data_IF_218104833330
#
_entry.id   IF_218104833330
#
_cell.length_a   1.000
_cell.length_b   1.000
_cell.length_c   1.000
_cell.angle_alpha   90.00
_cell.angle_beta   90.00
_cell.angle_gamma   90.00
#
_symmetry.space_group_name_H-M   'P 1'
#
loop_
_entity.id
_entity.type
_entity.pdbx_description
1 polymer ?
#
# COMPACT_ATOMS: atom_id res chain seq x y z
N UNK A 1 -0.71 19.34 15.12
CA UNK A 1 -1.52 18.73 13.94
C UNK A 1 -2.64 17.76 14.51
N UNK A 2 -4.17 17.77 13.82
CA UNK A 2 -5.13 16.88 14.14
C UNK A 2 -5.49 15.68 13.76
N UNK A 3 -5.83 14.58 13.78
CA UNK A 3 -6.36 13.57 13.26
C UNK A 3 -7.30 14.02 12.95
N UNK A 4 -8.16 13.87 11.67
CA UNK A 4 -9.35 13.69 11.40
C UNK A 4 -10.37 12.62 12.38
N UNK A 5 -11.49 13.55 12.24
CA UNK A 5 -12.56 12.29 13.36
C UNK A 5 -12.55 11.31 12.84
N UNK A 6 -12.96 11.06 11.43
CA UNK A 6 -13.40 9.88 11.29
C UNK A 6 -11.68 8.50 10.87
N UNK A 7 -10.88 9.05 10.72
CA UNK A 7 -9.61 8.55 10.96
C UNK A 7 -9.51 8.05 12.71
N UNK A 8 -9.45 8.90 13.82
CA UNK A 8 -9.61 8.90 15.14
C UNK A 8 -10.76 7.80 15.35
N UNK A 9 -11.56 7.57 14.74
CA UNK A 9 -12.47 6.74 14.68
C UNK A 9 -12.24 5.00 14.24
N UNK A 10 -11.41 5.23 12.82
CA UNK A 10 -11.05 3.90 12.84
C UNK A 10 -9.76 3.46 13.45
N UNK A 11 -9.17 4.36 14.00
CA UNK A 11 -8.23 3.63 15.07
C UNK A 11 -8.79 3.08 16.14
N UNK A 12 -9.75 3.54 16.51
CA UNK A 12 -10.18 3.41 17.81
C UNK A 12 -11.45 2.03 18.08
N UNK A 13 -11.38 1.68 16.72
CA UNK A 13 -12.24 0.43 16.16
C UNK A 13 -11.51 -0.92 16.10
N UNK A 14 -10.32 -0.33 16.31
CA UNK A 14 -9.34 -1.29 15.96
C UNK A 14 -8.74 -2.37 16.98
N UNK A 15 -9.27 -3.74 16.75
CA UNK A 15 -9.50 -4.59 18.23
C UNK A 15 -8.48 -5.85 17.91
N UNK A 16 -8.24 -6.57 19.15
CA UNK A 16 -7.70 -8.12 19.03
C UNK A 16 -8.19 -9.04 17.74
N UNK A 17 -9.41 -8.78 17.70
CA UNK A 17 -10.42 -9.44 16.10
C UNK A 17 -9.52 -9.45 14.81
N UNK A 18 -9.41 -7.26 14.56
CA UNK A 18 -8.86 -7.35 13.74
C UNK A 18 -7.22 -7.73 13.49
N UNK A 19 -6.58 -7.70 14.51
CA UNK A 19 -5.29 -8.28 14.74
C UNK A 19 -5.24 -9.72 14.59
N UNK A 20 -6.04 -10.23 14.95
CA UNK A 20 -6.23 -11.98 14.58
C UNK A 20 -6.37 -12.00 13.47
N UNK A 21 -7.18 -11.32 12.19
CA UNK A 21 -7.20 -11.49 11.08
C UNK A 21 -6.17 -11.70 10.16
N UNK A 22 -5.90 -10.26 10.82
CA UNK A 22 -4.45 -9.75 9.78
C UNK A 22 -3.42 -10.82 10.07
N UNK A 23 -3.41 -11.17 11.43
CA UNK A 23 -1.81 -12.35 11.53
C UNK A 23 -2.48 -13.67 10.55
N UNK A 24 -4.41 -13.69 10.69
CA UNK A 24 -4.40 -15.26 10.13
C UNK A 24 -3.82 -15.04 8.37
N UNK A 25 -4.04 -13.83 7.88
CA UNK A 25 -3.72 -13.57 6.71
C UNK A 25 -2.34 -13.69 6.55
N UNK A 26 -1.40 -12.88 7.53
CA UNK A 26 -0.35 -12.87 6.69
C UNK A 26 0.38 -13.95 7.21
N UNK A 27 -0.13 -15.09 8.10
CA UNK A 27 0.92 -16.21 8.55
C UNK A 27 0.36 -17.19 7.58
N UNK A 28 -0.42 -17.01 6.64
CA UNK A 28 -1.37 -18.22 5.84
C UNK A 28 -0.12 -17.46 4.31
N UNK A 29 0.01 -16.20 3.94
CA UNK A 29 0.45 -16.06 2.79
C UNK A 29 2.09 -16.81 3.30
N UNK A 30 2.43 -16.24 4.31
CA UNK A 30 4.22 -16.72 4.72
C UNK A 30 4.42 -18.19 4.93
N UNK A 31 3.30 -19.25 5.28
CA UNK A 31 3.44 -20.69 5.09
C UNK A 31 3.12 -21.07 3.57
N UNK A 32 2.43 -20.32 2.36
CA UNK A 32 2.10 -21.51 1.10
C UNK A 32 3.56 -20.39 0.72
N UNK A 33 3.92 -19.46 0.88
CA UNK A 33 5.27 -18.58 0.44
C UNK A 33 6.29 -19.79 0.71
N UNK A 34 6.89 -20.04 2.26
CA UNK A 34 7.66 -21.20 2.33
C UNK A 34 7.89 -22.73 1.82
N UNK A 35 6.13 -23.10 1.22
CA UNK A 35 5.72 -24.34 0.94
C UNK A 35 6.24 -24.15 -0.51
N UNK A 36 5.92 -22.77 -1.28
CA UNK A 36 6.62 -22.70 -2.30
C UNK A 36 7.93 -22.73 -2.95
N UNK A 37 8.27 -21.94 -1.90
CA UNK A 37 10.13 -21.96 -2.39
C UNK A 37 10.86 -23.19 -1.45
N UNK A 38 10.09 -23.69 -0.58
CA UNK A 38 11.11 -25.31 -0.37
C UNK A 38 10.61 -26.54 0.03
N UNK A 39 9.08 -27.15 -0.74
CA UNK A 39 8.77 -28.30 -0.76
C UNK A 39 8.89 -29.00 -1.92
N UNK A 40 9.15 -29.48 -2.42
CA UNK A 40 9.41 -30.82 -3.68
C UNK A 40 7.85 -30.90 -4.51
N UNK A 41 7.48 -29.45 -4.99
CA UNK A 41 6.61 -29.61 -5.91
C UNK A 41 6.66 -29.85 -7.32
N UNK A 42 5.67 -30.22 -7.49
CA UNK A 42 5.28 -30.46 -8.96
C UNK A 42 5.97 -29.26 -9.99
N UNK A 43 5.73 -29.42 -11.39
CA UNK A 43 5.98 -28.11 -11.97
C UNK A 43 4.65 -27.33 -12.24
N UNK A 44 5.10 -26.05 -11.58
CA UNK A 44 4.00 -25.17 -11.26
C UNK A 44 3.48 -24.97 -10.05
N UNK A 45 3.80 -26.16 -9.35
CA UNK A 45 3.35 -25.87 -8.15
C UNK A 45 3.45 -24.49 -6.90
N UNK A 46 5.04 -23.90 -7.22
CA UNK A 46 5.07 -22.85 -6.63
C UNK A 46 4.01 -21.98 -7.11
N UNK A 47 3.67 -21.97 -7.99
CA UNK A 47 2.45 -20.68 -9.00
C UNK A 47 1.13 -21.06 -8.11
N UNK A 48 0.99 -22.05 -8.26
CA UNK A 48 -0.44 -22.45 -7.26
C UNK A 48 -0.41 -22.34 -5.97
N UNK A 49 0.71 -22.33 -5.11
CA UNK A 49 0.92 -21.79 -4.29
C UNK A 49 0.62 -20.43 -3.70
N UNK A 50 1.12 -19.32 -4.70
CA UNK A 50 1.17 -17.74 -5.02
C UNK A 50 -0.40 -17.65 -4.93
N UNK A 51 -1.50 -18.35 -5.84
CA UNK A 51 -2.81 -18.15 -6.24
C UNK A 51 -3.25 -18.06 -5.02
N UNK A 52 -3.24 -19.75 -4.20
CA UNK A 52 -4.30 -20.13 -3.30
C UNK A 52 -3.89 -19.09 -2.13
N UNK A 53 -2.56 -18.59 -2.13
CA UNK A 53 -2.42 -17.59 -0.54
C UNK A 53 -2.47 -16.28 -0.66
N UNK A 54 -3.06 -16.01 -1.95
CA UNK A 54 -3.40 -15.29 -2.92
C UNK A 54 -4.96 -14.87 -2.44
N UNK A 55 -5.60 -15.85 -2.54
CA UNK A 55 -6.97 -16.32 -2.74
C UNK A 55 -7.54 -16.08 -1.15
N UNK A 56 -6.77 -16.95 -0.57
CA UNK A 56 -7.25 -17.04 0.81
C UNK A 56 -7.41 -15.46 1.22
N UNK A 57 -6.13 -15.05 1.51
CA UNK A 57 -6.00 -13.91 2.03
C UNK A 57 -6.72 -12.60 1.63
N UNK A 58 -7.32 -12.44 0.31
CA UNK A 58 -8.08 -11.39 0.01
C UNK A 58 -9.47 -11.84 0.30
N UNK A 59 -9.84 -12.89 0.04
CA UNK A 59 -11.12 -13.94 0.82
C UNK A 59 -11.27 -13.58 2.26
N UNK A 60 -10.29 -13.61 3.08
CA UNK A 60 -10.43 -12.94 4.53
C UNK A 60 -10.35 -11.81 4.84
N UNK A 61 -9.44 -10.93 3.74
CA UNK A 61 -9.30 -9.65 4.33
C UNK A 61 -10.65 -8.76 3.95
N UNK A 62 -11.11 -9.53 2.55
CA UNK A 62 -12.78 -8.79 2.07
C UNK A 62 -13.46 -8.70 2.96
N UNK A 63 -14.09 -10.73 3.84
CA UNK A 63 -14.63 -10.72 4.18
C UNK A 63 -14.78 -10.01 6.04
N UNK A 64 -13.20 -9.49 5.88
CA UNK A 64 -13.47 -8.45 7.41
C UNK A 64 -14.55 -7.26 7.88
N UNK A 65 -15.04 -6.88 6.86
CA UNK A 65 -15.80 -5.40 6.82
C UNK A 65 -17.25 -6.27 7.18
N UNK A 66 -17.74 -7.30 6.90
CA UNK A 66 -19.07 -7.64 7.61
C UNK A 66 -18.80 -8.74 8.63
N UNK A 67 -17.71 -9.34 8.91
CA UNK A 67 -17.68 -10.23 9.98
C UNK A 67 -16.93 -9.75 11.11
N UNK A 68 -16.22 -8.31 11.44
CA UNK A 68 -15.62 -7.49 12.05
C UNK A 68 -15.98 -6.14 11.84
N UNK A 69 -17.35 -5.59 11.64
CA UNK A 69 -18.09 -4.67 12.07
C UNK A 69 -18.08 -4.34 13.94
N UNK A 70 -17.52 -2.31 13.38
CA UNK A 70 -16.87 -1.81 14.50
C UNK A 70 -15.73 -1.94 15.51
N UNK A 71 -15.18 -3.49 14.94
CA UNK A 71 -13.95 -4.29 15.19
C UNK A 71 -12.89 -3.66 14.41
N UNK A 72 -12.56 -3.04 13.61
CA UNK A 72 -11.40 -2.61 12.39
C UNK A 72 -11.66 -3.38 11.30
N UNK A 73 -12.83 -4.03 10.90
CA UNK A 73 -12.71 -4.60 9.59
C UNK A 73 -12.95 -3.06 8.31
N UNK A 74 -13.75 -2.47 8.62
CA UNK A 74 -13.68 -1.02 7.53
C UNK A 74 -12.32 -0.91 7.37
N UNK A 75 -11.30 -0.69 8.29
CA UNK A 75 -10.53 -0.05 7.66
C UNK A 75 -9.34 -1.55 6.95
N UNK A 76 -9.51 -2.66 7.16
CA UNK A 76 -8.68 -3.77 6.62
C UNK A 76 -9.29 -4.01 5.44
N UNK A 77 -10.63 -3.65 4.60
CA UNK A 77 -11.28 -3.69 3.39
C UNK A 77 -10.95 -2.28 2.77
N UNK A 78 -10.54 -0.97 3.48
CA UNK A 78 -9.96 0.29 2.62
C UNK A 78 -8.80 -0.12 2.57
N UNK A 79 -8.44 -0.61 3.00
CA UNK A 79 -6.37 -1.10 2.76
C UNK A 79 -6.09 -1.71 1.55
N UNK A 80 -7.32 -2.97 1.71
CA UNK A 80 -7.00 -4.26 0.44
C UNK A 80 -8.12 -3.48 -0.78
N UNK A 81 -8.50 -2.33 -0.28
CA UNK A 81 -8.94 -1.33 -2.06
C UNK A 81 -7.49 -0.45 -2.23
N UNK A 82 -7.61 0.05 -1.40
CA UNK A 82 -6.07 1.19 -1.87
C UNK A 82 -5.26 0.26 -2.82
N UNK A 83 -4.94 -1.19 -1.91
CA UNK A 83 -3.97 -2.24 -2.60
C UNK A 83 -3.94 -2.54 -4.26
N UNK A 84 -5.75 -3.14 -4.12
CA UNK A 84 -5.70 -3.63 -5.28
C UNK A 84 -5.92 -2.85 -6.52
N UNK A 85 -6.16 -1.12 -5.97
CA UNK A 85 -5.88 0.18 -6.84
C UNK A 85 -4.07 0.15 -7.79
N UNK A 86 -3.62 0.40 -6.20
CA UNK A 86 -2.15 0.44 -6.42
C UNK A 86 -1.02 -0.47 -7.51
N UNK A 87 -1.62 -2.59 -7.31
CA UNK A 87 -1.52 -3.53 -7.39
C UNK A 87 -1.74 -3.20 -9.20
N UNK A 88 -3.09 -2.64 -9.68
CA UNK A 88 -2.77 -2.31 -10.99
C UNK A 88 -2.11 -1.41 -11.61
N UNK A 89 -1.80 -0.11 -10.94
CA UNK A 89 -1.39 0.74 -11.45
C UNK A 89 0.33 0.04 -11.70
N UNK A 90 0.76 -0.75 -10.66
CA UNK A 90 2.10 -0.94 -10.30
C UNK A 90 2.67 -2.60 -11.55
N UNK A 91 1.52 -2.87 -12.31
CA UNK A 91 1.66 -3.30 -13.97
C UNK A 91 2.42 -2.42 -14.81
N UNK A 92 2.55 -1.38 -14.54
CA UNK A 92 3.13 -0.11 -15.31
C UNK A 92 4.99 -0.18 -14.65
N UNK A 93 4.71 -0.33 -13.72
CA UNK A 93 5.72 -0.35 -12.90
C UNK A 93 6.97 -1.39 -13.24
N UNK A 94 6.03 -2.33 -12.91
CA UNK A 94 6.95 -3.46 -13.68
C UNK A 94 7.28 -3.75 -14.85
N UNK A 95 6.04 -3.45 -15.97
CA UNK A 95 6.44 -3.51 -17.25
C UNK A 95 7.93 -2.38 -17.28
N UNK A 96 8.02 -1.52 -16.43
CA UNK A 96 9.49 -0.82 -16.89
C UNK A 96 10.28 -0.90 -16.10
N UNK A 97 10.60 -1.69 -15.43
CA UNK A 97 11.41 -2.55 -14.42
C UNK A 97 12.00 -3.92 -15.32
N UNK A 98 11.28 -4.12 -16.12
CA UNK A 98 11.15 -5.52 -17.50
C UNK A 98 11.82 -4.75 -18.69
N UNK A 99 11.66 -3.66 -18.72
CA UNK A 99 11.83 -3.30 -20.40
C UNK A 99 12.68 -2.09 -20.46
N UNK A 100 12.27 -1.38 -19.22
CA UNK A 100 13.04 0.26 -19.57
C UNK A 100 14.76 0.13 -18.29
N UNK A 101 14.72 -0.41 -17.53
CA UNK A 101 16.16 -0.48 -16.50
C UNK A 101 17.29 -1.44 -17.58
N UNK A 102 18.46 -0.87 -17.50
CA UNK A 102 19.38 -1.49 -17.94
C UNK A 102 20.25 -2.53 -17.07
N UNK A 103 20.23 -2.00 -15.73
CA UNK A 103 21.20 -2.76 -14.50
C UNK A 103 19.92 -3.22 -13.72
N UNK A 104 20.03 -4.74 -13.02
CA UNK A 104 18.78 -5.28 -12.62
C UNK A 104 17.75 -5.22 -13.14
N UNK A 105 17.60 -5.74 -14.14
CA UNK A 105 16.23 -5.77 -14.75
C UNK A 105 15.46 -7.34 -13.85
N UNK A 106 14.19 -6.68 -14.02
CA UNK A 106 13.82 -7.95 -13.39
C UNK A 106 12.88 -8.78 -14.45
N UNK A 107 13.17 -10.29 -14.09
CA UNK A 107 13.30 -11.41 -15.19
C UNK A 107 12.27 -12.36 -14.17
N UNK A 108 10.72 -12.33 -15.01
CA UNK A 108 9.94 -13.40 -14.27
C UNK A 108 10.61 -14.64 -15.48
N UNK A 109 10.80 -15.91 -14.22
CA UNK A 109 11.22 -16.81 -14.41
C UNK A 109 10.53 -18.08 -15.96
N UNK A 110 9.70 -17.52 -16.47
CA UNK A 110 9.41 -18.56 -17.74
C UNK A 110 7.87 -19.51 -16.60
N UNK A 111 7.78 -18.92 -15.82
CA UNK A 111 6.15 -19.97 -14.90
C UNK A 111 5.01 -19.43 -15.94
N UNK A 112 5.22 -20.35 -16.77
CA UNK A 112 4.19 -21.04 -17.72
C UNK A 112 2.33 -19.77 -17.25
N UNK A 113 2.65 -18.68 -16.64
CA UNK A 113 1.33 -18.29 -15.95
C UNK A 113 1.02 -17.26 -16.78
N UNK A 114 -0.44 -16.68 -16.76
CA UNK A 114 -0.54 -15.56 -17.34
C UNK A 114 -0.14 -13.87 -17.30
N UNK A 115 0.35 -13.53 -18.38
CA UNK A 115 1.04 -12.09 -17.84
C UNK A 115 0.58 -10.96 -18.13
N UNK A 116 0.21 -9.54 -17.93
CA UNK A 116 -0.86 -8.73 -18.27
C UNK A 116 0.53 -7.55 -17.97
N UNK A 117 0.84 -7.14 -19.35
CA UNK A 117 1.96 -6.12 -19.76
C UNK A 117 3.37 -7.16 -19.72
N UNK A 118 3.95 -7.37 -18.21
CA UNK A 118 5.23 -7.95 -18.26
C UNK A 118 5.10 -8.70 -16.63
N UNK A 119 4.13 -8.49 -16.13
CA UNK A 119 4.24 -9.16 -14.95
C UNK A 119 2.78 -10.35 -14.49
N UNK A 120 2.47 -11.64 -13.95
CA UNK A 120 2.01 -12.11 -13.25
C UNK A 120 0.33 -11.62 -13.09
N UNK A 121 -0.49 -12.22 -13.33
CA UNK A 121 -2.32 -11.40 -13.40
C UNK A 121 -2.12 -11.23 -12.14
N UNK A 122 -1.73 -12.22 -11.05
CA UNK A 122 -2.01 -12.06 -9.65
C UNK A 122 -1.31 -10.64 -9.10
N UNK A 123 -0.33 -9.81 -9.61
CA UNK A 123 0.19 -9.37 -8.80
C UNK A 123 -0.51 -7.91 -8.22
N UNK A 124 -1.62 -7.55 -8.64
CA UNK A 124 -2.61 -6.72 -8.13
C UNK A 124 -2.85 -7.37 -6.74
N UNK A 125 -3.33 -8.60 -6.81
CA UNK A 125 -3.99 -8.95 -5.05
C UNK A 125 -2.35 -9.40 -4.73
N UNK A 126 -1.30 -9.66 -4.83
CA UNK A 126 -0.68 -9.56 -4.18
C UNK A 126 -0.23 -8.09 -3.60
N UNK A 127 -0.14 -6.95 -4.12
CA UNK A 127 -0.24 -5.65 -4.12
C UNK A 127 -1.10 -5.38 -2.58
N UNK A 128 -2.32 -5.65 -2.86
CA UNK A 128 -3.49 -5.57 -2.00
C UNK A 128 -3.13 -6.60 -0.84
N UNK A 129 -2.61 -7.50 -0.66
CA UNK A 129 -2.39 -7.99 0.31
C UNK A 129 -1.14 -7.45 1.08
N UNK A 130 0.38 -7.16 0.08
CA UNK A 130 1.37 -6.45 0.84
C UNK A 130 0.63 -4.99 1.80
N UNK A 131 -0.08 -4.29 0.99
CA UNK A 131 -0.57 -3.15 1.46
C UNK A 131 -1.28 -2.91 2.91
N UNK A 132 -2.35 -4.37 3.01
CA UNK A 132 -2.84 -4.63 4.25
C UNK A 132 -2.34 -5.19 5.11
N UNK A 133 -1.27 -6.00 4.58
CA UNK A 133 0.13 -6.20 5.38
C UNK A 133 0.87 -5.76 6.49
N UNK A 134 1.48 -4.47 5.84
CA UNK A 134 2.31 -3.02 6.21
C UNK A 134 0.98 -1.85 6.80
N UNK A 135 0.19 -1.78 5.81
CA UNK A 135 -0.67 -0.59 6.48
C UNK A 135 -1.26 -0.53 7.88
N UNK A 136 -1.55 -1.98 7.96
CA UNK A 136 -2.45 -2.03 9.14
C UNK A 136 -1.46 -2.35 10.36
N UNK A 137 -0.52 -2.74 10.40
CA UNK A 137 0.63 -2.25 11.88
C UNK A 137 1.10 -1.28 11.30
N UNK A 138 1.24 -0.36 10.41
CA UNK A 138 1.18 1.26 10.41
C UNK A 138 0.28 2.13 11.31
N UNK A 139 -0.91 1.47 10.93
CA UNK A 139 -2.15 2.18 11.47
C UNK A 139 -2.15 2.48 13.00
N UNK A 140 -2.21 0.37 13.00
CA UNK A 140 -1.82 -0.06 14.97
C UNK A 140 -1.15 0.76 15.55
N UNK A 141 0.26 0.38 15.21
CA UNK A 141 1.41 1.90 15.85
C UNK A 141 1.05 3.19 15.72
N UNK A 142 0.51 3.60 14.74
CA UNK A 142 0.08 5.03 14.85
C UNK A 142 -0.95 5.29 16.18
N UNK A 143 -1.60 4.72 16.19
CA UNK A 143 -2.89 4.11 17.46
C UNK A 143 -2.35 4.46 19.18
N UNK A 144 -1.23 3.66 19.17
CA UNK A 144 -0.60 3.22 20.40
C UNK A 144 0.30 4.53 20.58
N UNK A 145 1.13 5.07 19.99
CA UNK A 145 2.44 5.85 20.04
C UNK A 145 1.34 7.44 20.08
N UNK A 146 0.66 7.60 19.40
CA UNK A 146 -0.23 9.12 19.33
C UNK A 146 -0.75 9.22 21.08
N UNK A 147 -0.89 7.81 21.96
CA UNK A 147 -1.33 8.41 23.49
C UNK A 147 -0.36 8.73 24.29
N UNK A 148 1.24 8.67 23.94
CA UNK A 148 2.21 8.88 24.82
C UNK A 148 3.59 9.94 24.06
N UNK A 149 2.72 10.18 22.37
CA UNK A 149 3.66 11.19 21.67
C UNK A 149 3.23 12.32 21.48
N UNK A 150 3.48 13.08 20.95
CA UNK A 150 3.02 13.96 19.75
C UNK A 150 2.77 13.72 18.41
N UNK A 151 1.56 13.99 18.23
CA UNK A 151 0.86 13.30 16.85
C UNK A 151 1.57 13.60 15.59
N UNK A 152 2.38 14.05 15.53
CA UNK A 152 3.43 14.49 14.51
C UNK A 152 4.88 12.95 14.84
N UNK A 153 5.21 13.22 15.78
CA UNK A 153 5.93 12.70 16.03
C UNK A 153 5.78 10.59 16.36
N UNK A 154 4.37 10.29 16.64
CA UNK A 154 4.09 9.40 16.83
C UNK A 154 3.84 8.89 14.88
N UNK A 155 3.54 9.42 14.36
CA UNK A 155 3.19 9.60 12.53
C UNK A 155 4.62 9.15 12.18
N UNK A 156 5.24 10.30 12.63
CA UNK A 156 6.75 9.67 11.82
C UNK A 156 7.73 8.51 12.63
N UNK A 157 7.14 8.23 13.57
CA UNK A 157 8.19 6.75 13.68
C UNK A 157 7.15 5.48 13.41
N UNK A 158 5.84 5.88 13.56
CA UNK A 158 5.50 4.52 12.44
C UNK A 158 5.56 4.22 11.30
N UNK A 159 5.91 5.16 10.60
CA UNK A 159 6.22 5.29 8.88
C UNK A 159 6.98 4.62 8.67
N UNK A 160 8.57 5.87 9.48
CA UNK A 160 9.63 4.77 9.62
C UNK A 160 9.71 3.36 10.26
N UNK A 161 9.12 2.96 11.43
CA UNK A 161 9.53 1.51 11.23
C UNK A 161 8.53 0.79 10.53
N UNK A 162 8.07 1.23 10.11
CA UNK A 162 6.53 0.40 8.99
C UNK A 162 7.84 0.01 7.50
N UNK A 163 8.52 1.11 6.91
CA UNK A 163 9.60 1.23 5.71
C UNK A 163 10.61 0.55 6.18
N UNK A 164 11.15 0.07 7.51
CA UNK A 164 12.28 -0.58 7.79
C UNK A 164 11.76 -1.17 7.58
N UNK A 165 11.07 -2.21 8.27
CA UNK A 165 10.08 -3.50 8.20
C UNK A 165 10.02 -3.82 6.97
N UNK A 166 9.27 -3.42 5.98
CA UNK A 166 9.11 -2.99 4.28
C UNK A 166 9.96 -3.87 3.96
N UNK A 167 11.19 -2.76 3.76
CA UNK A 167 12.75 -3.01 3.04
C UNK A 167 13.32 -4.45 3.46
N UNK A 168 12.83 -4.84 4.85
CA UNK A 168 13.55 -6.61 5.40
C UNK A 168 12.79 -7.17 4.74
N UNK A 169 11.34 -7.33 5.06
CA UNK A 169 10.40 -8.30 4.68
C UNK A 169 10.84 -8.75 3.29
N UNK A 170 10.80 -7.76 2.83
CA UNK A 170 10.53 -7.65 0.93
C UNK A 170 11.56 -8.48 0.75
N UNK A 171 12.84 -8.03 0.76
CA UNK A 171 14.09 -8.85 0.66
C UNK A 171 14.10 -10.56 1.45
N UNK A 172 13.68 -11.00 2.31
CA UNK A 172 12.79 -11.88 2.15
C UNK A 172 12.50 -12.91 1.44
N UNK A 173 11.30 -11.65 0.94
CA UNK A 173 10.38 -12.32 0.27
C UNK A 173 11.07 -12.60 -1.40
N UNK A 174 11.61 -11.81 -2.00
CA UNK A 174 12.34 -11.67 -2.87
C UNK A 174 13.43 -13.03 -3.03
N UNK A 175 14.47 -13.38 -1.90
CA UNK A 175 14.33 -14.60 -1.98
C UNK A 175 13.85 -15.56 -2.08
N UNK A 176 12.62 -15.68 -1.11
CA UNK A 176 11.45 -17.17 -1.62
C UNK A 176 10.71 -16.83 -2.72
N UNK A 177 10.35 -15.99 -3.51
CA UNK A 177 9.92 -15.47 -4.84
C UNK A 177 11.13 -16.57 -5.91
N UNK A 178 12.61 -15.94 -5.66
CA UNK A 178 13.51 -16.61 -6.48
C UNK A 178 13.60 -18.31 -6.44
N UNK A 179 13.17 -18.70 -5.35
CA UNK A 179 13.51 -19.95 -4.78
C UNK A 179 12.14 -21.01 -5.17
N UNK A 180 11.09 -20.02 -5.59
CA UNK A 180 9.81 -20.55 -5.69
C UNK A 180 9.59 -20.81 -7.23
N UNK A 181 10.83 -20.18 -7.95
CA UNK A 181 10.98 -19.99 -9.26
C UNK A 181 10.04 -18.97 -9.66
N UNK A 182 9.51 -17.71 -9.23
CA UNK A 182 8.59 -16.97 -9.48
C UNK A 182 9.64 -15.82 -10.24
N UNK A 183 10.61 -15.12 -10.04
CA UNK A 183 11.23 -14.35 -10.57
C UNK A 183 12.59 -14.10 -10.32
N UNK A 184 13.42 -13.19 -10.69
CA UNK A 184 14.99 -13.15 -10.26
C UNK A 184 15.06 -11.74 -10.60
N UNK A 185 16.35 -10.93 -10.17
CA UNK A 185 16.83 -9.84 -11.08
C UNK A 185 18.24 -9.74 -11.57
N UNK A 186 18.48 -9.33 -12.95
CA UNK A 186 19.75 -9.67 -13.73
C UNK A 186 20.29 -8.87 -12.58
N UNK A 187 22.08 -8.76 -12.87
CA UNK A 187 23.17 -7.94 -12.67
C UNK A 187 22.64 -6.18 -12.26
N UNK A 188 22.85 -5.99 -11.17
CA UNK A 188 23.11 -4.68 -11.10
C UNK A 188 24.27 -4.28 -10.26
N UNK A 189 24.12 -3.22 -10.26
CA UNK A 189 25.63 -2.26 -9.52
C UNK A 189 25.21 -2.55 -7.57
N UNK A 190 24.63 -2.98 -6.75
CA UNK A 190 24.74 -3.50 -5.66
C UNK A 190 23.48 -4.41 -5.93
N UNK A 191 23.59 -5.89 -5.95
CA UNK A 191 22.83 -7.05 -5.14
C UNK A 191 22.61 -7.63 -4.26
N UNK A 192 22.09 -8.06 -3.55
CA UNK A 192 21.34 -8.95 -2.24
C UNK A 192 21.49 -10.42 -3.05
N UNK A 193 22.62 -10.93 -2.72
CA UNK A 193 22.85 -12.62 -3.19
C UNK A 193 22.75 -12.02 -4.83
N UNK A 194 22.66 -13.69 -5.57
CA UNK A 194 22.27 -13.51 -6.62
C UNK A 194 20.72 -13.17 -7.43
N UNK A 195 20.07 -13.17 -6.46
CA UNK A 195 18.65 -13.08 -6.87
C UNK A 195 18.06 -11.50 -6.98
N UNK A 196 18.22 -10.93 -6.56
CA UNK A 196 17.37 -9.67 -5.71
C UNK A 196 18.17 -8.65 -5.64
N UNK A 197 18.30 -7.32 -6.90
CA UNK A 197 18.73 -6.00 -6.94
C UNK A 197 18.26 -5.32 -5.80
N UNK A 198 19.18 -4.38 -5.03
CA UNK A 198 19.39 -3.77 -3.94
C UNK A 198 18.45 -2.74 -4.30
N UNK A 199 18.26 -2.29 -5.24
CA UNK A 199 17.58 -1.01 -4.94
C UNK A 199 15.90 -1.83 -5.18
N UNK A 200 15.65 -2.68 -4.90
CA UNK A 200 14.19 -3.26 -4.77
C UNK A 200 13.57 -2.95 -3.40
N UNK A 201 14.53 -3.81 -2.43
CA UNK A 201 13.96 -3.52 -0.63
C UNK A 201 14.34 -2.20 -0.54
N UNK A 202 14.90 -1.21 -1.08
CA UNK A 202 15.25 -0.09 -0.89
C UNK A 202 14.21 0.88 -1.07
N UNK A 203 13.74 0.83 -2.04
CA UNK A 203 12.56 1.52 -2.53
C UNK A 203 11.57 1.11 -2.09
N UNK A 204 10.95 0.28 -2.02
CA UNK A 204 9.96 -0.53 -1.09
C UNK A 204 10.08 -0.08 0.36
N UNK A 205 10.95 0.07 1.14
CA UNK A 205 11.06 0.77 2.31
C UNK A 205 10.94 2.40 2.03
N UNK A 206 11.35 2.91 0.80
CA UNK A 206 11.00 4.58 1.15
C UNK A 206 9.65 4.95 0.75
N UNK A 207 8.60 3.60 -0.22
CA UNK A 207 7.35 4.06 -0.85
C UNK A 207 6.53 3.75 0.14
N UNK A 208 6.82 2.77 1.31
CA UNK A 208 6.12 2.61 2.34
C UNK A 208 6.40 3.40 3.91
N UNK A 209 7.28 4.54 3.39
CA UNK A 209 6.83 5.88 4.16
C UNK A 209 5.86 6.71 4.02
N UNK A 210 5.05 6.45 2.55
CA UNK A 210 4.01 6.84 2.54
C UNK A 210 2.69 6.09 3.02
N UNK A 211 2.56 5.20 2.94
CA UNK A 211 1.21 4.39 3.67
C UNK A 211 0.62 4.74 4.72
N UNK A 212 0.97 5.32 5.99
CA UNK A 212 0.33 6.00 6.66
C UNK A 212 0.01 7.37 6.46
N UNK A 213 -0.27 8.01 6.12
CA UNK A 213 -0.41 9.35 5.23
C UNK A 213 -1.81 8.75 4.41
N UNK A 214 -1.17 8.29 3.27
CA UNK A 214 -2.49 7.90 2.32
C UNK A 214 -4.00 7.00 2.93
N UNK A 215 -3.14 5.71 4.17
CA UNK A 215 -4.22 5.84 5.10
C UNK A 215 -5.05 6.41 5.78
N UNK A 216 -4.46 7.05 6.22
CA UNK A 216 -4.92 8.51 7.03
C UNK A 216 -6.16 8.84 6.31
N UNK A 217 -5.81 9.70 5.15
CA UNK A 217 -6.72 10.13 4.01
C UNK A 217 -7.58 9.90 3.52
N UNK A 218 -7.51 7.87 3.44
CA UNK A 218 -8.63 7.32 2.73
C UNK A 218 -9.49 7.20 3.94
N UNK A 219 -9.13 6.85 4.81
CA UNK A 219 -10.29 6.70 6.17
C UNK A 219 -10.50 7.95 6.60
N UNK A 220 -10.24 8.79 6.04
CA UNK A 220 -10.54 10.17 6.50
C UNK A 220 -11.58 10.31 5.62
N UNK A 221 -12.22 9.98 4.74
CA UNK A 221 -13.37 10.03 4.02
C UNK A 221 -14.60 8.97 3.74
N UNK A 222 -15.58 8.65 4.65
CA UNK A 222 -16.34 7.43 4.59
C UNK A 222 -17.62 8.02 3.71
N UNK A 223 -17.59 9.69 3.38
CA UNK A 223 -18.66 9.82 2.39
C UNK A 223 -18.29 9.44 1.12
N UNK A 224 -16.96 8.71 0.94
CA UNK A 224 -16.72 8.20 -0.29
C UNK A 224 -15.87 6.93 -0.42
N UNK A 225 -16.97 6.05 -0.17
CA UNK A 225 -16.04 4.75 0.04
C UNK A 225 -15.87 3.73 -0.65
N UNK A 226 -15.95 4.07 -2.15
CA UNK A 226 -15.03 4.25 -3.35
C UNK A 226 -13.94 4.67 -4.06
N UNK A 227 -14.43 6.20 -4.40
CA UNK A 227 -13.59 7.10 -5.01
C UNK A 227 -12.16 7.55 -3.82
N UNK A 228 -11.99 7.25 -2.55
CA UNK A 228 -11.37 7.76 -1.77
C UNK A 228 -10.43 6.33 -1.79
N UNK A 229 -10.51 4.93 -1.69
CA UNK A 229 -9.21 4.21 -1.94
C UNK A 229 -8.74 4.34 -3.52
N UNK A 230 -9.35 4.37 -4.51
CA UNK A 230 -9.11 4.60 -5.95
C UNK A 230 -8.16 5.83 -5.81
N UNK A 231 -8.14 7.05 -5.05
CA UNK A 231 -7.40 8.23 -5.31
C UNK A 231 -5.72 7.62 -4.24
N UNK A 232 -6.44 6.77 -2.93
CA UNK A 232 -5.30 6.20 -2.67
C UNK A 232 -4.24 5.06 -3.01
N UNK A 233 -4.58 4.73 -3.59
CA UNK A 233 -4.22 3.40 -4.22
C UNK A 233 -3.58 4.06 -5.66
N UNK A 234 -4.12 5.36 -6.28
CA UNK A 234 -3.26 5.76 -7.87
C UNK A 234 -2.38 7.11 -6.94
N UNK A 235 -2.49 7.60 -5.57
CA UNK A 235 -1.18 8.07 -5.17
C UNK A 235 0.49 7.32 -4.31
N UNK A 236 -0.27 5.61 -4.13
CA UNK A 236 0.16 5.16 -3.40
C UNK A 236 1.39 4.23 -4.63
N UNK A 237 0.74 4.28 -6.33
CA UNK A 237 1.45 3.74 -7.05
C UNK A 237 2.80 5.16 -7.45
N UNK A 238 2.18 6.30 -7.47
CA UNK A 238 3.01 7.54 -7.31
C UNK A 238 4.40 7.41 -6.68
N UNK A 239 4.19 7.06 -5.09
CA UNK A 239 5.40 6.51 -4.15
C UNK A 239 5.80 5.39 -4.87
N UNK A 240 5.44 4.26 -5.53
CA UNK A 240 6.18 3.59 -5.66
C UNK A 240 7.09 4.03 -6.88
N UNK A 241 6.95 4.04 -8.16
CA UNK A 241 7.55 4.84 -9.19
C UNK A 241 8.46 5.75 -8.36
N UNK A 242 8.72 6.60 -7.63
CA UNK A 242 9.29 7.24 -6.65
C UNK A 242 10.18 6.58 -5.56
N UNK A 243 9.56 5.46 -5.26
CA UNK A 243 10.80 4.62 -4.46
C UNK A 243 11.66 4.13 -5.18
N UNK A 244 11.29 3.51 -6.35
CA UNK A 244 12.10 2.56 -7.47
C UNK A 244 13.30 3.53 -7.81
N UNK A 245 12.87 4.53 -8.28
CA UNK A 245 13.68 6.16 -8.92
C UNK A 245 14.44 6.15 -8.01
N UNK A 246 14.18 7.03 -6.98
CA UNK A 246 15.10 7.20 -5.38
C UNK A 246 16.14 6.14 -5.17
N UNK A 247 15.79 4.98 -5.38
CA UNK A 247 16.77 3.58 -4.85
C UNK A 247 17.55 3.51 -6.24
N UNK A 248 17.85 4.09 -6.97
CA UNK A 248 18.91 4.04 -7.94
C UNK A 248 18.40 3.48 -9.01
N UNK A 249 17.34 2.80 -9.24
CA UNK A 249 16.47 2.53 -10.36
C UNK A 249 16.97 3.12 -11.56
N UNK A 250 17.98 3.43 -12.73
CA UNK A 250 18.71 4.37 -13.95
C UNK A 250 18.32 3.28 -15.42
N UNK A 251 17.57 4.49 -15.80
CA UNK A 251 17.26 4.15 -17.35
C UNK A 251 18.18 5.12 -18.23
N UNK A 252 18.21 4.86 -18.89
CA UNK A 252 19.18 6.00 -19.92
C UNK A 252 18.49 7.01 -20.62
N UNK A 253 17.34 6.56 -20.93
CA UNK A 253 16.78 7.61 -21.48
C UNK A 253 15.17 8.16 -21.53
N UNK A 254 15.44 8.13 -19.66
CA UNK A 254 13.98 8.73 -19.08
C UNK A 254 14.77 9.34 -17.77
N UNK A 255 15.49 10.11 -17.56
CA UNK A 255 15.89 10.29 -16.09
C UNK A 255 15.20 12.15 -16.14
N UNK A 256 15.09 12.94 -17.27
CA UNK A 256 14.59 14.09 -17.15
C UNK A 256 12.78 14.02 -16.83
N UNK A 257 12.10 13.25 -17.71
CA UNK A 257 10.93 12.95 -17.57
C UNK A 257 10.18 12.15 -15.94
N UNK A 258 11.38 11.53 -15.60
CA UNK A 258 11.44 10.54 -14.41
C UNK A 258 11.49 11.71 -13.31
N UNK A 259 12.78 12.55 -13.56
CA UNK A 259 12.89 13.30 -12.09
C UNK A 259 11.71 14.47 -12.48
N UNK A 260 11.31 15.14 -13.17
CA UNK A 260 10.09 15.97 -12.99
C UNK A 260 8.79 15.33 -12.62
N UNK A 261 8.34 13.95 -13.09
CA UNK A 261 7.27 13.47 -12.47
C UNK A 261 6.99 13.51 -11.43
N UNK A 262 8.60 12.71 -10.72
CA UNK A 262 9.07 12.35 -9.09
C UNK A 262 8.55 13.82 -8.54
N UNK A 263 9.55 14.69 -8.80
CA UNK A 263 9.35 16.09 -8.14
C UNK A 263 8.07 16.43 -8.02
N UNK A 264 7.05 16.16 -8.89
CA UNK A 264 5.95 16.83 -9.52
C UNK A 264 4.89 16.23 -8.51
N UNK A 265 5.31 14.45 -8.10
CA UNK A 265 4.66 13.89 -7.58
C UNK A 265 4.99 13.94 -5.68
N UNK A 266 6.36 14.32 -5.44
CA UNK A 266 6.89 14.96 -4.19
C UNK A 266 6.31 16.20 -3.58
N UNK A 267 5.62 16.75 -4.81
CA UNK A 267 4.94 18.36 -4.39
C UNK A 267 3.56 17.71 -3.87
N UNK A 268 3.04 17.25 -4.99
CA UNK A 268 1.57 17.13 -4.77
C UNK A 268 1.32 15.95 -3.76
N UNK A 269 2.20 15.10 -3.10
CA UNK A 269 2.35 14.34 -1.67
C UNK A 269 2.38 15.67 -0.68
N UNK A 270 3.60 16.09 -0.98
CA UNK A 270 3.81 16.89 0.50
C UNK A 270 2.43 18.19 0.22
N UNK A 271 2.07 18.63 -1.00
CA UNK A 271 0.81 19.14 -0.69
C UNK A 271 -0.82 18.41 -0.40
N UNK A 272 -0.19 17.20 -0.50
CA UNK A 272 -1.82 16.15 0.34
C UNK A 272 -1.78 15.97 1.32
N UNK A 273 -0.05 16.23 1.91
CA UNK A 273 0.07 15.95 3.43
C UNK A 273 -0.16 17.16 3.96
N UNK A 274 -0.28 18.52 3.31
CA UNK A 274 -0.59 19.94 3.82
C UNK A 274 -1.92 20.10 3.36
N UNK A 275 -2.31 19.80 2.94
CA UNK A 275 -3.70 20.42 2.32
C UNK A 275 -5.04 19.23 2.20
N UNK A 276 -4.80 18.12 2.57
CA UNK A 276 -6.20 17.12 3.19
C UNK A 276 -6.10 16.17 3.84
N UNK A 277 -4.87 15.95 4.47
CA UNK A 277 -4.96 14.96 5.51
C UNK A 277 -4.78 15.49 6.89
N UNK A 278 -4.44 16.79 6.85
CA UNK A 278 -4.24 17.80 7.96
C UNK A 278 -4.02 19.31 8.08
N UNK A 279 -5.59 19.20 7.20
CA UNK A 279 -5.57 20.87 6.62
C UNK A 279 -5.81 21.49 8.28
N UNK A 280 -5.97 22.65 8.96
CA UNK A 280 -7.00 23.30 10.08
C UNK A 280 -8.07 23.02 9.18
N UNK A 281 -9.32 22.98 10.44
CA UNK A 281 -11.00 23.17 9.92
C UNK A 281 -11.26 24.50 9.40
N UNK A 282 -11.19 24.37 8.33
CA UNK A 282 -12.22 25.77 7.83
C UNK A 282 -13.42 25.54 8.01
N UNK A 283 -13.74 26.09 9.29
CA UNK A 283 -15.67 25.75 9.58
C UNK A 283 -15.91 26.63 8.28
N UNK A 284 -17.43 25.57 7.89
CA UNK A 284 -18.19 26.24 6.70
C UNK A 284 -18.42 27.53 7.49
N UNK A 285 -18.34 28.90 6.80
CA UNK A 285 -18.89 29.55 6.91
C UNK A 285 -20.99 28.94 7.16
N UNK A 286 -21.79 29.71 7.92
CA UNK A 286 -22.74 29.27 8.45
C UNK A 286 -23.47 29.62 6.55
N UNK A 287 -24.39 28.72 6.12
CA UNK A 287 -25.04 28.69 4.78
C UNK A 287 -25.81 29.38 5.39
N UNK A 288 -25.80 30.64 5.07
CA UNK A 288 -27.56 32.19 5.32
C UNK A 288 -28.49 30.50 4.84
N UNK A 289 -29.22 30.09 5.88
CA UNK A 289 -30.77 29.58 5.35
C UNK A 289 -31.61 30.26 4.67
N UNK A 290 -32.02 30.14 3.07
CA UNK A 290 -32.52 30.82 2.06
C UNK A 290 -34.11 31.26 2.79
N UNK A 291 -34.39 29.72 3.71
CA UNK A 291 -35.85 30.03 4.17
C UNK A 291 -36.06 30.72 5.24
N UNK A 292 -35.87 32.12 5.48
CA UNK A 292 -35.85 32.29 7.03
C UNK A 292 -36.63 33.99 6.29
N UNK A 293 -36.85 34.19 5.29
CA UNK A 293 -37.10 35.64 5.14
C UNK A 293 -38.89 35.77 4.75
N UNK A 294 -39.91 34.57 4.86
CA UNK A 294 -41.06 34.75 4.77
C UNK A 294 -42.13 34.43 5.50
N UNK A 295 -42.23 34.39 6.65
CA UNK A 295 -42.74 34.81 7.75
C UNK A 295 -42.65 35.96 8.31
N UNK A 296 -43.47 37.16 7.60
CA UNK A 296 -43.85 37.86 8.50
C UNK A 296 -44.40 39.07 7.43
N UNK A 297 -45.88 38.96 7.34
CA UNK A 297 -47.11 39.79 7.21
C UNK A 297 -48.18 38.72 6.70
N UNK A 298 -49.56 38.55 7.92
CA UNK A 298 -50.95 38.62 6.88
C UNK A 298 -51.18 38.91 8.99
N UNK A 299 -51.54 40.20 9.55
CA UNK A 299 -52.62 40.06 10.37
C UNK A 299 -53.75 41.41 9.71
N UNK A 300 -54.41 40.93 9.69
CA UNK A 300 -55.86 41.52 9.12
C UNK A 300 -56.93 40.90 8.82
#
# INVERSE_FOLDING_TARGET
>A
MNVSPNFARHIEALSPASDAMWVGGMTTGLVLTLVAAFAPLPANGGTMCAYLGLFIRTALYASAGETLQQRGGATIVALLRVGIVAGLFELIVDWWLVNGITNGRLDYLGARDVVLLASPIWMPLAWACVIVELGYPAIRLFGLLRRRLEQRIAAIFSAVIVAIFAGIMIGFYEYFAFRAGWWKYGSANAMIGSFCALFIPVGEALMFLAILPIAARTLSRDDRPIASPVAGGAVFSVAIWAGYALAGASAPTCTWVLTTLATSAIKAYISVARNGAFAPFVRPTPQSDPRRHDRARIVS
#
